data_IF_459308680506
#
_entry.id   IF_459308680506
#
_cell.length_a   1.000
_cell.length_b   1.000
_cell.length_c   1.000
_cell.angle_alpha   90.00
_cell.angle_beta   90.00
_cell.angle_gamma   90.00
#
_symmetry.space_group_name_H-M   'P 1'
#
loop_
_entity.id
_entity.type
_entity.pdbx_description
1 polymer ?
#
# COMPACT_ATOMS: atom_id res chain seq x y z
N UNK A 1 -1.61 -3.78 -7.64
CA UNK A 1 -1.61 -5.04 -5.97
C UNK A 1 -2.95 -5.53 -5.82
N UNK A 2 -3.28 -6.82 -5.76
CA UNK A 2 -4.62 -7.76 -5.25
C UNK A 2 -4.76 -7.07 -3.92
N UNK A 3 -6.18 -6.84 -3.48
CA UNK A 3 -6.59 -6.23 -2.14
C UNK A 3 -7.25 -7.27 -1.86
N UNK A 4 -7.40 -7.44 -0.39
CA UNK A 4 -8.56 -8.44 0.20
C UNK A 4 -9.18 -7.77 1.22
N UNK A 5 -10.13 -6.50 0.78
CA UNK A 5 -10.70 -5.84 2.22
C UNK A 5 -11.37 -6.59 3.45
N UNK A 6 -11.15 -6.35 4.47
CA UNK A 6 -11.73 -7.10 5.56
C UNK A 6 -13.46 -6.56 5.59
N UNK A 7 -14.14 -7.26 6.33
CA UNK A 7 -15.43 -7.37 6.44
C UNK A 7 -15.94 -5.99 6.86
N UNK A 8 -15.27 -5.56 7.76
CA UNK A 8 -16.01 -4.42 8.47
C UNK A 8 -15.90 -2.96 7.82
N UNK A 9 -15.00 -3.20 6.32
CA UNK A 9 -15.16 -2.03 5.22
C UNK A 9 -14.94 -2.28 4.47
N UNK A 10 -15.70 -3.29 3.47
CA UNK A 10 -15.56 -4.01 2.05
C UNK A 10 -16.85 -3.94 0.89
N UNK A 11 -17.83 -3.18 2.28
CA UNK A 11 -19.02 -3.10 1.65
C UNK A 11 -19.32 -1.23 1.77
N UNK A 12 -18.45 -0.76 1.91
CA UNK A 12 -18.10 0.83 2.77
C UNK A 12 -17.92 1.18 1.54
N UNK A 13 -18.76 3.07 1.13
CA UNK A 13 -17.92 3.68 0.13
C UNK A 13 -16.42 3.96 -0.40
N UNK A 14 -15.85 3.97 1.26
CA UNK A 14 -14.48 3.95 1.91
C UNK A 14 -13.43 2.67 0.98
N UNK A 15 -14.44 1.79 1.63
CA UNK A 15 -13.53 0.64 1.15
C UNK A 15 -13.33 0.67 -0.55
N UNK A 16 -14.42 0.66 -1.15
CA UNK A 16 -14.25 0.72 -2.31
C UNK A 16 -13.06 1.97 -3.20
N UNK A 17 -13.06 3.25 -2.59
CA UNK A 17 -12.10 4.31 -2.98
C UNK A 17 -10.76 3.55 -2.56
N UNK A 18 -11.06 3.30 -1.33
CA UNK A 18 -9.26 2.68 -1.11
C UNK A 18 -8.59 1.20 -1.95
N UNK A 19 -9.42 0.53 -2.02
CA UNK A 19 -8.68 -0.06 -3.37
C UNK A 19 -8.70 -0.07 -4.60
N UNK A 20 -9.51 0.51 -5.08
CA UNK A 20 -9.48 1.64 -6.31
C UNK A 20 -7.98 1.95 -6.72
N UNK A 21 -7.90 2.79 -5.13
CA UNK A 21 -6.29 4.12 -5.05
C UNK A 21 -5.33 2.67 -4.72
N UNK A 22 -5.10 1.85 -4.10
CA UNK A 22 -4.16 0.79 -3.77
C UNK A 22 -3.76 0.05 -4.98
N UNK A 23 -5.01 -0.45 -6.20
CA UNK A 23 -4.54 -0.90 -7.23
C UNK A 23 -4.21 0.02 -8.21
N UNK A 24 -3.83 1.50 -7.91
CA UNK A 24 -3.06 2.64 -9.10
C UNK A 24 -1.21 1.62 -8.37
N UNK A 25 -0.96 0.91 -7.60
CA UNK A 25 0.32 0.53 -7.14
C UNK A 25 0.58 -0.39 -8.54
N UNK A 26 1.43 -0.25 -9.31
CA UNK A 26 1.94 -1.40 -10.58
C UNK A 26 3.00 -1.96 -10.39
N UNK A 27 3.78 -1.38 -9.07
CA UNK A 27 5.10 -1.64 -9.06
C UNK A 27 6.34 -1.61 -9.73
N UNK A 28 5.89 0.05 -10.53
CA UNK A 28 6.58 0.66 -11.25
C UNK A 28 8.35 1.26 -10.73
N UNK A 29 7.99 1.02 -9.70
CA UNK A 29 9.83 1.46 -9.06
C UNK A 29 9.83 2.93 -8.85
N UNK A 30 8.64 3.87 -9.68
CA UNK A 30 8.93 5.31 -9.69
C UNK A 30 9.47 6.10 -8.40
N UNK A 31 8.89 5.25 -7.48
CA UNK A 31 8.76 5.66 -6.07
C UNK A 31 10.06 5.67 -5.03
N UNK A 32 10.61 4.49 -5.55
CA UNK A 32 11.60 4.12 -4.81
C UNK A 32 13.31 4.62 -5.77
N UNK A 33 12.96 5.62 -7.03
CA UNK A 33 13.57 6.30 -8.02
C UNK A 33 13.72 7.80 -6.98
N UNK A 34 12.94 8.45 -6.46
CA UNK A 34 12.57 9.71 -6.21
C UNK A 34 12.74 9.16 -4.78
N UNK A 35 12.91 8.49 -3.57
CA UNK A 35 12.77 8.00 -2.41
C UNK A 35 13.76 8.17 -1.99
N UNK A 36 14.87 9.29 -0.54
CA UNK A 36 16.07 9.36 -0.27
C UNK A 36 15.72 8.24 1.03
N UNK A 37 15.24 7.88 1.40
CA UNK A 37 15.30 6.94 2.33
C UNK A 37 15.48 5.45 1.56
N UNK A 38 15.06 5.31 0.59
CA UNK A 38 15.10 4.19 -0.37
C UNK A 38 16.98 4.16 -0.56
N UNK A 39 17.13 5.04 -1.71
CA UNK A 39 18.29 5.61 -1.88
C UNK A 39 19.50 5.34 -0.57
N UNK A 40 19.59 5.63 0.65
CA UNK A 40 20.31 5.18 1.55
C UNK A 40 20.49 4.27 1.90
N UNK A 41 19.00 3.30 2.52
CA UNK A 41 19.44 2.11 3.08
C UNK A 41 18.85 0.79 2.38
N UNK A 42 18.40 1.04 0.57
CA UNK A 42 18.30 0.06 0.10
C UNK A 42 16.97 -0.68 0.41
N UNK A 43 16.53 -0.73 1.22
CA UNK A 43 15.19 -1.34 2.40
C UNK A 43 13.83 -0.71 1.26
N UNK A 44 13.16 -0.95 0.69
CA UNK A 44 11.50 -0.31 -0.18
C UNK A 44 10.98 -0.88 1.04
N UNK A 45 10.77 -1.12 2.07
CA UNK A 45 9.96 -1.82 3.08
C UNK A 45 9.61 -0.09 3.92
N UNK A 46 10.76 0.58 3.76
CA UNK A 46 11.08 1.79 4.36
C UNK A 46 10.96 2.96 3.74
N UNK A 47 10.57 2.60 2.30
CA UNK A 47 9.89 3.57 1.52
C UNK A 47 8.90 3.95 0.89
N UNK A 48 7.65 5.14 0.06
CA UNK A 48 6.46 4.75 -0.23
C UNK A 48 5.84 4.04 -0.16
N UNK A 49 6.24 3.06 -0.73
CA UNK A 49 5.42 1.33 -1.34
C UNK A 49 5.33 0.80 0.15
N UNK A 50 6.66 0.62 1.08
CA UNK A 50 6.35 -0.40 2.52
C UNK A 50 5.70 0.17 2.66
N UNK A 51 4.53 1.76 2.91
CA UNK A 51 4.31 2.45 3.36
C UNK A 51 2.77 2.30 3.58
N UNK A 52 2.82 1.99 1.74
CA UNK A 52 1.14 1.51 1.14
C UNK A 52 0.84 0.03 1.46
N UNK A 53 1.93 -0.71 1.82
CA UNK A 53 2.04 -1.97 2.25
C UNK A 53 1.40 -2.00 3.75
N UNK A 54 2.11 -1.14 4.74
CA UNK A 54 1.21 -1.36 5.71
C UNK A 54 -0.33 -0.83 5.51
N UNK A 55 -0.96 0.40 4.73
CA UNK A 55 -2.23 0.63 4.89
C UNK A 55 -2.63 -0.79 4.09
N UNK A 56 -2.61 -0.90 2.92
CA UNK A 56 -3.49 -2.61 2.67
C UNK A 56 -3.47 -3.63 3.66
N UNK A 57 -2.19 -3.57 4.49
CA UNK A 57 -2.27 -4.62 5.41
C UNK A 57 -3.55 -4.37 6.70
N UNK A 58 -3.81 -3.29 7.02
CA UNK A 58 -4.54 -2.06 7.91
C UNK A 58 -6.09 -2.41 7.27
N UNK A 59 -6.56 -2.22 5.75
CA UNK A 59 -7.50 -2.51 4.89
C UNK A 59 -8.05 -3.72 5.16
N UNK A 60 -6.60 -4.81 5.01
CA UNK A 60 -7.13 -6.47 5.06
C UNK A 60 -7.32 -7.24 6.24
N UNK A 61 -7.29 -6.39 7.75
CA UNK A 61 -7.41 -6.39 8.76
C UNK A 61 -6.56 -7.68 9.22
N UNK A 62 -5.10 -7.28 8.54
CA UNK A 62 -4.06 -7.97 8.99
C UNK A 62 -3.11 -7.12 10.01
N UNK A 63 -2.66 -7.89 10.76
CA UNK A 63 -1.56 -7.72 11.83
C UNK A 63 -0.44 -6.22 11.47
N UNK A 64 -0.19 -5.19 12.05
CA UNK A 64 0.58 -3.96 11.57
C UNK A 64 1.63 -4.30 12.23
#
# INVERSE_FOLDING_TARGET
>A
MQTNLADFIRDTAQGREAEAILRNCVHCGFCNATCPTYQLLGDELDGPRGRIYLMKQMLEGQPV
#
